data_IF_039848998390
#
_entry.id   IF_039848998390
#
_cell.length_a   1.000
_cell.length_b   1.000
_cell.length_c   1.000
_cell.angle_alpha   90.00
_cell.angle_beta   90.00
_cell.angle_gamma   90.00
#
_symmetry.space_group_name_H-M   'P 1'
#
loop_
_entity.id
_entity.type
_entity.pdbx_description
1 polymer ?
#
# COMPACT_ATOMS: atom_id res chain seq x y z
N UNK A 1 -3.73 8.63 -6.90
CA UNK A 1 -3.49 7.19 -7.91
C UNK A 1 -2.02 7.50 -8.77
N UNK A 2 -2.50 7.58 -9.68
CA UNK A 2 -1.34 8.23 -11.10
C UNK A 2 -0.34 9.06 -10.59
N UNK A 3 -0.95 9.97 -9.96
CA UNK A 3 -0.18 11.45 -9.76
C UNK A 3 0.47 10.82 -8.48
N UNK A 4 0.42 10.06 -7.38
CA UNK A 4 1.00 9.99 -6.42
C UNK A 4 2.64 8.90 -7.11
N UNK A 5 1.98 8.34 -7.36
CA UNK A 5 2.70 7.36 -8.24
C UNK A 5 4.09 7.73 -8.89
N UNK A 6 3.61 8.77 -9.93
CA UNK A 6 4.76 9.47 -10.96
C UNK A 6 5.27 10.61 -9.96
N UNK A 7 4.60 11.38 -8.84
CA UNK A 7 5.75 12.42 -8.18
C UNK A 7 6.84 11.14 -7.48
N UNK A 8 6.42 10.08 -7.41
CA UNK A 8 7.68 9.63 -6.85
C UNK A 8 7.99 8.22 -7.10
N UNK A 9 8.51 8.01 -8.61
CA UNK A 9 8.15 6.98 -9.32
C UNK A 9 9.85 6.32 -8.75
N UNK A 10 10.31 7.21 -8.73
CA UNK A 10 11.93 6.66 -8.34
C UNK A 10 12.54 6.02 -7.38
N UNK A 11 11.49 6.20 -6.16
CA UNK A 11 11.23 5.96 -4.97
C UNK A 11 10.38 4.37 -4.69
N UNK A 12 9.46 3.73 -5.64
CA UNK A 12 8.21 3.30 -5.87
C UNK A 12 9.25 2.01 -6.71
N UNK A 13 10.06 2.51 -7.46
CA UNK A 13 11.01 1.25 -8.35
C UNK A 13 11.59 0.23 -7.87
N UNK A 14 12.39 1.31 -6.30
CA UNK A 14 13.31 0.33 -5.73
C UNK A 14 12.47 0.24 -4.25
N UNK A 15 11.02 0.13 -4.51
CA UNK A 15 10.19 -0.55 -3.12
C UNK A 15 9.26 -1.78 -3.84
N UNK A 16 8.64 -1.74 -4.82
CA UNK A 16 7.91 -2.42 -5.52
C UNK A 16 8.82 -4.11 -6.41
N UNK A 17 8.47 -4.86 -5.67
CA UNK A 17 8.63 -6.05 -6.86
C UNK A 17 8.01 -6.72 -7.68
N UNK A 18 6.90 -5.68 -8.40
CA UNK A 18 6.14 -5.75 -9.57
C UNK A 18 6.78 -4.67 -9.98
N UNK A 19 6.78 -4.66 -11.45
CA UNK A 19 7.26 -3.44 -12.02
C UNK A 19 6.10 -2.18 -11.94
N UNK A 20 6.83 -1.32 -12.06
CA UNK A 20 6.12 -0.05 -11.74
C UNK A 20 5.51 0.40 -13.20
N UNK A 21 5.79 -0.10 -13.87
CA UNK A 21 5.22 0.37 -15.54
C UNK A 21 4.14 -0.48 -15.54
N UNK A 22 3.91 -1.52 -15.21
CA UNK A 22 2.80 -2.31 -14.98
C UNK A 22 1.59 -1.75 -14.13
N UNK A 23 1.97 -1.23 -12.53
CA UNK A 23 1.11 -0.12 -12.18
C UNK A 23 0.44 0.58 -12.78
N UNK A 24 1.46 1.21 -13.36
CA UNK A 24 1.36 2.52 -14.02
C UNK A 24 0.23 2.35 -15.37
N UNK A 25 0.32 1.24 -15.72
CA UNK A 25 -0.55 0.99 -16.69
C UNK A 25 -2.23 0.52 -16.54
N UNK A 26 -1.98 -0.22 -15.15
CA UNK A 26 -3.27 -0.37 -14.18
C UNK A 26 -3.64 0.80 -13.79
N UNK A 27 -3.36 1.63 -13.63
CA UNK A 27 -3.77 2.83 -13.36
C UNK A 27 -4.43 3.60 -14.21
N UNK A 28 -3.64 3.94 -15.87
CA UNK A 28 -4.15 4.42 -16.89
C UNK A 28 -5.25 4.26 -17.54
N UNK A 29 -6.63 4.02 -16.71
CA UNK A 29 -7.78 3.51 -17.36
C UNK A 29 -8.45 4.48 -17.44
N UNK A 30 -9.85 4.68 -18.40
CA UNK A 30 -10.69 6.01 -18.21
C UNK A 30 -12.05 5.33 -19.00
N UNK A 31 -12.87 5.08 -18.12
CA UNK A 31 -14.29 4.41 -18.77
C UNK A 31 -14.80 3.83 -17.55
N UNK A 32 -16.10 3.35 -17.93
CA UNK A 32 -17.20 2.43 -16.96
C UNK A 32 -16.79 1.42 -16.72
N UNK A 33 -16.32 0.46 -17.89
CA UNK A 33 -15.78 -1.22 -17.72
C UNK A 33 -14.41 -1.03 -17.75
N UNK A 34 -14.34 -1.06 -16.84
CA UNK A 34 -12.39 -1.39 -16.65
C UNK A 34 -12.32 -2.79 -16.65
N UNK A 35 -11.31 -3.13 -17.89
CA UNK A 35 -10.97 -4.47 -18.23
C UNK A 35 -10.15 -4.86 -17.30
N UNK A 36 -9.89 -6.13 -17.22
CA UNK A 36 -8.63 -7.44 -16.05
C UNK A 36 -8.01 -6.34 -16.21
N UNK A 37 -6.75 -6.37 -17.16
CA UNK A 37 -5.70 -5.86 -17.82
C UNK A 37 -5.28 -4.33 -16.95
N UNK A 38 -5.99 -3.37 -16.73
CA UNK A 38 -6.49 -1.68 -15.84
C UNK A 38 -6.73 -2.71 -14.29
N UNK A 39 -7.02 -3.75 -13.72
CA UNK A 39 -7.72 -3.99 -12.61
C UNK A 39 -6.37 -3.58 -11.30
N UNK A 40 -6.40 -2.69 -10.39
CA UNK A 40 -5.66 -2.77 -9.26
C UNK A 40 -5.47 -3.98 -8.69
N UNK A 41 -4.13 -4.11 -8.41
CA UNK A 41 -3.82 -5.33 -7.05
C UNK A 41 -3.44 -4.59 -6.27
N UNK A 42 -3.50 -5.51 -4.79
CA UNK A 42 -2.92 -5.94 -3.16
C UNK A 42 -1.57 -6.38 -3.49
N UNK A 43 -0.16 -6.15 -3.19
CA UNK A 43 -0.42 -5.19 -2.32
C UNK A 43 -0.25 -3.09 -2.14
N UNK A 44 0.20 -3.42 -3.84
CA UNK A 44 1.26 -2.25 -4.32
C UNK A 44 -0.43 -0.56 -4.28
N UNK A 45 -1.00 -1.18 -4.54
CA UNK A 45 -2.36 -0.15 -4.91
C UNK A 45 -2.60 0.05 -3.65
N UNK A 46 -2.58 -0.62 -2.48
CA UNK A 46 -3.08 -0.44 -1.08
C UNK A 46 -1.72 0.24 -0.75
N UNK A 47 -0.46 0.51 -1.03
CA UNK A 47 0.48 1.28 -0.41
C UNK A 47 0.66 2.20 -1.45
N UNK A 48 0.36 2.78 -1.68
CA UNK A 48 -0.46 4.04 -2.90
C UNK A 48 -1.67 5.06 -2.26
N UNK A 49 -2.44 3.70 -1.87
CA UNK A 49 -3.52 4.32 -1.08
C UNK A 49 -3.15 5.01 0.20
N UNK A 50 -2.85 4.26 1.15
CA UNK A 50 -2.10 4.93 2.63
C UNK A 50 -1.06 6.07 2.32
N UNK A 51 -0.02 6.27 1.19
CA UNK A 51 0.72 7.45 1.08
C UNK A 51 -0.09 8.61 0.43
N UNK A 52 -0.98 8.40 -0.34
CA UNK A 52 -1.54 9.34 -1.07
C UNK A 52 -2.71 9.99 0.39
N UNK A 53 -2.71 9.75 1.03
CA UNK A 53 -4.84 9.67 2.08
C UNK A 53 -3.76 9.69 3.36
N UNK A 54 -2.66 9.21 3.76
CA UNK A 54 -2.34 9.67 4.80
C UNK A 54 -3.15 8.49 6.18
N UNK A 55 -3.19 7.19 5.27
CA UNK A 55 -4.16 6.31 6.46
C UNK A 55 -3.38 4.45 6.38
N UNK A 56 -3.92 3.86 7.12
CA UNK A 56 -3.32 2.38 6.93
C UNK A 56 -4.34 2.03 6.62
N UNK A 57 -3.72 0.53 5.89
CA UNK A 57 -4.66 0.01 4.66
C UNK A 57 -4.64 -1.19 5.41
N UNK A 58 -6.10 -2.08 5.27
CA UNK A 58 -5.93 -3.51 5.80
C UNK A 58 -6.36 -4.28 4.76
N UNK A 59 -5.86 -5.25 3.91
CA UNK A 59 -6.04 -5.85 2.65
C UNK A 59 -6.23 -6.95 3.74
N UNK A 60 -7.71 -7.65 3.42
CA UNK A 60 -8.00 -9.12 4.03
C UNK A 60 -8.89 -9.73 2.91
N UNK A 61 -7.98 -11.04 2.75
CA UNK A 61 -7.87 -12.05 2.06
C UNK A 61 -8.14 -13.65 2.48
N UNK A 62 -8.34 -14.27 1.68
CA UNK A 62 -8.70 -15.82 2.34
C UNK A 62 -7.01 -16.50 2.22
N UNK A 63 -6.65 -16.21 1.50
CA UNK A 63 -5.00 -17.08 2.01
C UNK A 63 -4.22 -15.84 2.73
N UNK A 64 -3.83 -14.42 2.45
CA UNK A 64 -3.54 -13.59 2.97
C UNK A 64 -4.14 -12.18 3.53
N UNK A 65 -3.74 -11.53 4.71
CA UNK A 65 -4.52 -10.59 5.36
C UNK A 65 -3.38 -9.79 5.40
N UNK A 66 -3.07 -8.75 4.89
CA UNK A 66 -2.16 -7.41 5.33
C UNK A 66 -2.30 -6.41 5.84
N UNK A 67 -1.41 -5.48 6.43
CA UNK A 67 -1.32 -3.89 7.29
C UNK A 67 -0.53 -3.41 6.29
N UNK A 68 -1.14 -2.09 5.77
CA UNK A 68 -0.09 -1.22 4.91
C UNK A 68 -0.12 0.23 5.54
N UNK A 69 1.20 0.54 5.99
CA UNK A 69 1.07 1.91 6.34
C UNK A 69 1.87 3.22 5.37
N UNK A 70 1.27 3.99 6.06
CA UNK A 70 2.18 5.12 4.82
C UNK A 70 3.72 5.34 5.21
N UNK A 71 4.75 5.43 3.64
CA UNK A 71 5.80 5.31 4.30
C UNK A 71 6.19 6.48 4.94
N UNK A 72 5.37 7.61 4.10
CA UNK A 72 5.88 9.28 4.43
C UNK A 72 5.41 9.55 5.74
N UNK A 73 4.42 9.38 6.22
CA UNK A 73 4.22 9.87 7.45
C UNK A 73 4.15 9.26 8.85
N UNK A 74 4.71 9.63 9.94
CA UNK A 74 5.28 8.95 10.92
C UNK A 74 4.21 8.23 11.66
N UNK A 75 4.45 6.96 12.56
CA UNK A 75 3.56 6.21 13.24
C UNK A 75 2.74 7.35 14.15
N UNK A 76 3.45 8.74 14.27
CA UNK A 76 2.85 9.77 15.29
C UNK A 76 2.22 11.13 14.91
N UNK A 77 1.93 10.73 13.21
CA UNK A 77 1.00 11.55 12.61
C UNK A 77 -0.68 11.07 12.23
N UNK A 78 -0.42 9.61 12.74
CA UNK A 78 -1.62 8.81 12.80
C UNK A 78 -2.63 9.24 13.59
N UNK A 79 -2.83 10.60 14.30
CA UNK A 79 -3.27 11.00 15.70
C UNK A 79 -4.53 10.94 15.70
N UNK A 80 -5.45 10.19 14.63
CA UNK A 80 -6.29 9.28 14.69
C UNK A 80 -6.54 8.65 13.72
N UNK A 81 -6.46 6.87 14.14
CA UNK A 81 -6.74 5.72 13.36
C UNK A 81 -7.50 5.92 11.96
N UNK A 82 -6.87 6.12 11.17
CA UNK A 82 -8.31 6.07 10.29
C UNK A 82 -7.64 4.77 8.93
N UNK A 83 -8.42 3.82 9.09
CA UNK A 83 -8.17 2.72 8.85
C UNK A 83 -9.13 2.57 7.87
N UNK A 84 -8.46 2.14 6.46
CA UNK A 84 -9.46 1.63 5.38
C UNK A 84 -9.31 -0.05 5.59
N UNK A 85 -10.52 -0.61 5.36
CA UNK A 85 -10.19 -2.04 5.64
C UNK A 85 -11.19 -2.26 4.01
N UNK A 86 -10.34 -3.38 3.14
CA UNK A 86 -10.86 -3.57 1.83
C UNK A 86 -10.71 -5.29 1.96
N UNK A 87 -11.46 -6.01 1.67
CA UNK A 87 -11.81 -7.75 1.64
C UNK A 87 -11.77 -8.33 0.44
N UNK A 88 -10.90 -8.53 -0.20
CA UNK A 88 -11.19 -9.87 -1.13
C UNK A 88 -12.19 -10.91 -1.11
N UNK A 89 -13.09 -10.57 -1.90
CA UNK A 89 -14.46 -11.26 -1.95
C UNK A 89 -13.88 -12.17 -3.25
N UNK A 90 -14.59 -13.79 -3.24
CA UNK A 90 -14.76 -14.70 -3.96
C UNK A 90 -13.33 -15.04 -4.72
N UNK A 91 -12.04 -14.63 -3.82
CA UNK A 91 -10.82 -15.11 -4.03
C UNK A 91 -9.96 -14.77 -4.92
N UNK A 92 -11.08 -13.66 -6.08
CA UNK A 92 -9.78 -13.79 -7.74
C UNK A 92 -9.66 -12.45 -7.38
N UNK A 93 -10.60 -11.72 -7.76
CA UNK A 93 -10.49 -10.01 -7.83
C UNK A 93 -11.54 -9.16 -7.62
N UNK A 94 -12.67 -9.34 -6.81
CA UNK A 94 -13.51 -8.55 -6.18
C UNK A 94 -13.16 -7.87 -5.25
N UNK A 95 -12.96 -6.69 -4.67
CA UNK A 95 -12.91 -6.02 -3.64
C UNK A 95 -13.75 -5.22 -3.20
N UNK A 96 -14.39 -5.64 -1.78
CA UNK A 96 -15.29 -4.55 -0.84
C UNK A 96 -14.60 -3.63 0.36
N UNK A 97 -15.04 -2.39 0.36
CA UNK A 97 -14.87 -1.94 1.60
C UNK A 97 -15.72 -2.67 2.68
N UNK A 98 -15.05 -2.99 3.89
CA UNK A 98 -15.64 -3.24 5.22
C UNK A 98 -15.24 -2.63 6.25
N UNK A 99 -15.95 -2.82 7.27
CA UNK A 99 -15.69 -2.25 8.75
C UNK A 99 -15.59 -3.37 9.42
N UNK A 100 -14.72 -3.37 10.12
CA UNK A 100 -14.61 -4.26 11.19
C UNK A 100 -15.16 -3.89 12.81
N UNK A 101 -15.79 -4.67 13.30
CA UNK A 101 -16.36 -4.52 14.52
C UNK A 101 -15.49 -5.17 15.69
N UNK A 102 -15.79 -5.05 17.27
CA UNK A 102 -14.98 -5.27 18.21
C UNK A 102 -13.44 -5.33 18.27
N UNK A 103 -12.74 -6.13 18.79
CA UNK A 103 -11.21 -6.13 19.42
C UNK A 103 -11.15 -7.32 18.32
N UNK A 104 -11.09 -7.02 16.85
CA UNK A 104 -9.90 -7.57 15.88
C UNK A 104 -8.67 -7.62 16.04
N UNK A 105 -7.77 -9.34 15.52
CA UNK A 105 -6.60 -8.72 15.76
C UNK A 105 -6.04 -8.04 14.49
N UNK A 106 -4.92 -7.04 14.02
CA UNK A 106 -4.02 -6.61 13.53
C UNK A 106 -4.08 -7.62 12.23
N UNK A 107 -3.93 -7.71 11.10
CA UNK A 107 -2.94 -8.30 10.74
C UNK A 107 -1.78 -8.41 10.41
N UNK A 108 -1.04 -8.89 9.76
CA UNK A 108 0.46 -8.62 9.50
C UNK A 108 0.92 -7.61 8.84
N UNK A 109 2.10 -6.76 9.37
CA UNK A 109 2.73 -5.99 8.55
C UNK A 109 3.20 -6.25 7.10
N UNK A 110 2.87 -5.46 5.95
CA UNK A 110 3.52 -5.87 4.64
C UNK A 110 4.81 -5.65 4.80
N UNK A 111 5.44 -6.53 3.75
CA UNK A 111 6.68 -6.11 3.83
C UNK A 111 7.62 -4.97 3.38
N UNK A 112 6.59 -4.31 2.67
CA UNK A 112 7.10 -3.41 2.29
C UNK A 112 7.77 -1.93 3.06
N UNK A 113 6.66 -1.91 3.93
CA UNK A 113 7.48 -1.35 5.53
C UNK A 113 8.52 -1.18 5.79
N UNK A 114 9.54 -2.16 5.65
CA UNK A 114 11.04 -2.03 6.06
C UNK A 114 12.06 -1.39 4.85
N UNK A 115 11.28 -1.06 3.90
CA UNK A 115 12.20 -0.26 3.00
C UNK A 115 11.74 1.31 3.50
N UNK A 116 11.22 2.06 3.98
CA UNK A 116 10.92 2.53 4.40
C UNK A 116 12.37 3.22 4.91
N UNK A 117 12.96 2.35 5.63
CA UNK A 117 13.78 2.43 6.68
C UNK A 117 15.65 2.52 5.67
N UNK A 118 15.11 1.95 4.52
CA UNK A 118 16.37 2.32 3.41
C UNK A 118 15.70 3.77 2.64
N UNK A 119 14.64 3.60 2.32
CA UNK A 119 14.40 5.18 1.40
C UNK A 119 15.05 6.86 2.46
N UNK A 120 14.63 6.55 3.81
CA UNK A 120 14.84 7.58 4.50
C UNK A 120 16.66 7.69 4.88
N UNK A 121 17.20 6.44 4.92
CA UNK A 121 18.56 6.74 4.72
C UNK A 121 19.63 7.26 3.85
N UNK A 122 18.71 6.82 2.31
CA UNK A 122 19.12 7.38 1.13
C UNK A 122 19.00 8.90 0.90
N UNK A 123 17.90 9.28 1.55
CA UNK A 123 17.76 10.91 2.11
C UNK A 123 18.84 11.91 2.81
N UNK A 124 18.96 10.80 3.79
CA UNK A 124 19.59 11.22 4.96
C UNK A 124 21.00 11.93 4.84
N UNK A 125 21.94 10.62 3.84
CA UNK A 125 22.70 10.32 3.80
C UNK A 125 23.70 9.88 5.14
N UNK A 126 22.91 8.64 5.96
CA UNK A 126 24.01 8.43 7.11
C UNK A 126 23.80 6.98 6.86
N UNK A 127 24.54 6.23 7.29
CA UNK A 127 24.95 4.79 7.33
C UNK A 127 23.59 4.38 8.27
N UNK A 128 23.39 2.88 7.66
CA UNK A 128 22.54 1.77 8.41
C UNK A 128 23.20 1.20 10.10
N UNK A 129 22.97 1.72 11.14
CA UNK A 129 23.30 0.74 12.47
C UNK A 129 22.11 0.63 13.10
N UNK A 130 22.13 -1.05 12.69
CA UNK A 130 20.77 -2.07 12.85
C UNK A 130 21.07 -2.01 14.49
N UNK A 131 20.21 -2.35 15.51
CA UNK A 131 19.74 -2.89 16.49
C UNK A 131 18.75 -3.87 15.88
N UNK A 132 19.37 -5.46 16.27
CA UNK A 132 18.97 -6.21 17.16
C UNK A 132 18.02 -6.23 18.31
#
# INVERSE_FOLDING_TARGET
MREELQDRYDIYSGIFVSDVYSLYHDLCFYGSSCPVEHWMKMPEIGVLIANKFGVIVHSLGMSDSITIFSFWNGLEEFQHHKALIVALVNGVNHYVMVELQGDYPMPIITPYWNYRHISRLQLDGKPYIGLV
#
